data_IF_673929157415
#
_entry.id   IF_673929157415
#
_cell.length_a   1.000
_cell.length_b   1.000
_cell.length_c   1.000
_cell.angle_alpha   90.00
_cell.angle_beta   90.00
_cell.angle_gamma   90.00
#
_symmetry.space_group_name_H-M   'P 1'
#
loop_
_entity.id
_entity.type
_entity.pdbx_description
1 polymer ?
#
# COMPACT_ATOMS: atom_id res chain seq x y z
N UNK A 1 11.54 14.90 9.50
CA UNK A 1 11.84 14.33 8.07
C UNK A 1 12.58 12.61 8.57
N UNK A 2 13.42 12.43 9.02
CA UNK A 2 13.61 11.45 9.54
C UNK A 2 13.18 10.06 9.72
N UNK A 3 12.46 10.84 10.91
CA UNK A 3 11.54 10.26 11.79
C UNK A 3 10.03 9.70 11.10
N UNK A 4 9.48 9.95 10.02
CA UNK A 4 8.42 9.79 9.34
C UNK A 4 9.12 8.63 8.54
N UNK A 5 10.57 8.87 7.64
CA UNK A 5 11.39 8.26 6.86
C UNK A 5 11.21 6.57 7.30
N UNK A 6 11.86 6.69 8.62
CA UNK A 6 12.36 5.31 9.76
C UNK A 6 10.50 4.55 9.85
N UNK A 7 9.84 5.71 10.27
CA UNK A 7 8.45 4.89 10.24
C UNK A 7 7.68 4.31 9.15
N UNK A 8 7.90 5.11 8.09
CA UNK A 8 7.56 4.60 6.60
C UNK A 8 8.28 3.19 6.43
N UNK A 9 9.30 3.27 6.42
CA UNK A 9 10.44 1.99 6.36
C UNK A 9 9.94 0.87 7.00
N UNK A 10 9.56 0.85 8.12
CA UNK A 10 9.12 0.12 9.22
C UNK A 10 7.50 -0.87 9.20
N UNK A 11 6.80 0.51 8.70
CA UNK A 11 5.76 0.02 8.06
C UNK A 11 5.54 -0.93 6.95
N UNK A 12 6.75 -0.65 5.65
CA UNK A 12 6.28 -0.91 4.72
C UNK A 12 7.06 -2.62 4.57
N UNK A 13 8.02 -3.05 5.62
CA UNK A 13 8.59 -4.18 5.98
C UNK A 13 7.55 -5.00 6.17
N UNK A 14 6.84 -4.48 7.78
CA UNK A 14 5.81 -5.10 8.32
C UNK A 14 4.15 -5.73 7.31
N UNK A 15 4.02 -5.14 6.38
CA UNK A 15 3.09 -5.11 5.44
C UNK A 15 3.54 -5.72 4.66
N UNK A 16 4.48 -6.21 3.62
CA UNK A 16 5.76 -6.50 2.89
C UNK A 16 5.50 -7.96 3.57
N UNK A 17 6.14 -8.29 5.03
CA UNK A 17 5.93 -9.60 5.50
C UNK A 17 4.75 -10.09 6.14
N UNK A 18 3.40 -9.41 6.51
CA UNK A 18 2.24 -9.81 5.78
C UNK A 18 1.56 -10.44 5.06
N UNK A 19 1.66 -9.80 4.22
CA UNK A 19 1.05 -9.87 2.23
C UNK A 19 1.54 -11.37 2.13
N UNK A 20 3.46 -11.79 2.62
CA UNK A 20 4.01 -12.81 2.11
C UNK A 20 3.41 -13.82 2.83
N UNK A 21 3.11 -14.15 4.44
CA UNK A 21 2.60 -15.08 5.07
C UNK A 21 1.04 -15.30 4.97
N UNK A 22 0.51 -14.31 4.46
CA UNK A 22 -1.29 -14.29 4.30
C UNK A 22 -1.03 -14.96 2.76
N UNK A 23 -0.44 -14.63 1.73
CA UNK A 23 -0.63 -15.29 0.77
C UNK A 23 0.00 -16.78 0.68
N UNK A 24 1.51 -17.08 1.37
CA UNK A 24 1.35 -18.10 1.84
C UNK A 24 0.51 -19.85 2.37
N UNK A 25 -0.08 -18.91 3.50
CA UNK A 25 -2.13 -19.84 4.36
C UNK A 25 -2.82 -20.14 3.55
N UNK A 26 -3.25 -18.60 2.52
CA UNK A 26 -4.33 -18.75 1.98
C UNK A 26 -4.80 -18.93 0.11
N UNK A 27 -3.05 -18.67 -0.33
CA UNK A 27 -2.84 -19.26 -1.67
C UNK A 27 -4.20 -18.60 -2.69
N UNK A 28 -4.31 -17.63 -1.89
CA UNK A 28 -4.76 -16.85 -3.13
C UNK A 28 -4.49 -15.28 -3.12
N UNK A 29 -4.84 -14.51 -4.43
CA UNK A 29 -4.19 -13.69 -5.08
C UNK A 29 -4.42 -12.53 -4.37
N UNK A 30 -5.46 -12.59 -4.05
CA UNK A 30 -5.84 -11.16 -3.25
C UNK A 30 -5.48 -10.68 -1.79
N UNK A 31 -3.97 -12.21 -1.21
CA UNK A 31 -3.70 -12.05 -0.11
C UNK A 31 -2.16 -10.95 -0.41
N UNK A 32 -1.74 -11.03 -1.71
CA UNK A 32 -1.02 -10.22 -2.37
C UNK A 32 -0.82 -8.56 -2.43
N UNK A 33 -2.32 -8.25 -2.34
CA UNK A 33 -2.82 -6.69 -2.77
C UNK A 33 -2.21 -5.89 -1.73
N UNK A 34 -1.98 -6.25 -0.84
CA UNK A 34 -0.90 -5.33 0.19
C UNK A 34 0.16 -4.78 -0.37
N UNK A 35 0.68 -5.99 -0.29
CA UNK A 35 2.58 -5.95 -1.23
C UNK A 35 1.98 -4.58 -2.31
N UNK A 36 1.64 -4.90 -3.36
CA UNK A 36 1.46 -4.25 -4.12
C UNK A 36 0.86 -3.12 -4.12
N UNK A 37 0.47 -2.87 -3.20
CA UNK A 37 0.13 -1.58 -2.74
C UNK A 37 0.72 -1.00 -1.95
N UNK A 38 2.05 -1.39 -1.41
CA UNK A 38 2.95 -1.00 -0.40
C UNK A 38 4.70 -0.21 -1.99
N UNK A 39 4.45 -1.72 -3.00
CA UNK A 39 5.39 -1.09 -4.57
C UNK A 39 4.61 0.01 -5.02
N UNK A 40 3.49 0.24 -5.37
CA UNK A 40 2.94 1.50 -6.13
C UNK A 40 3.30 3.02 -4.74
N UNK A 41 3.13 2.60 -3.89
CA UNK A 41 3.13 3.80 -2.55
C UNK A 41 4.70 4.03 -3.22
N UNK A 42 5.66 3.15 -2.58
CA UNK A 42 7.00 2.85 -2.74
C UNK A 42 7.50 4.11 -4.30
N UNK A 43 6.99 3.75 -5.22
CA UNK A 43 6.75 4.80 -6.89
C UNK A 43 6.50 6.10 -6.50
N UNK A 44 5.24 5.84 -6.37
CA UNK A 44 4.52 7.51 -5.86
C UNK A 44 5.62 8.27 -5.30
N UNK A 45 6.21 7.64 -4.02
CA UNK A 45 6.84 8.66 -2.76
C UNK A 45 7.98 8.79 -3.54
N UNK A 46 8.45 8.42 -4.77
CA UNK A 46 9.67 8.31 -5.35
C UNK A 46 10.35 9.89 -5.99
N UNK A 47 8.18 10.16 -6.63
CA UNK A 47 8.45 11.35 -7.54
C UNK A 47 8.33 12.78 -6.52
N UNK A 48 8.00 12.88 -5.15
CA UNK A 48 8.29 13.88 -3.77
C UNK A 48 10.16 13.31 -3.58
N UNK A 49 10.24 12.23 -3.73
CA UNK A 49 12.50 12.49 -2.87
C UNK A 49 13.51 12.63 -4.72
N UNK A 50 12.79 12.23 -5.74
CA UNK A 50 14.05 12.78 -7.10
C UNK A 50 13.82 14.25 -7.36
N UNK A 51 12.41 14.73 -6.95
CA UNK A 51 11.98 16.15 -7.47
C UNK A 51 12.18 16.77 -8.81
N UNK A 52 11.26 16.96 -9.73
CA UNK A 52 11.77 17.63 -10.87
C UNK A 52 10.70 18.98 -11.36
N UNK A 53 11.80 20.19 -11.88
CA UNK A 53 11.02 21.02 -12.15
C UNK A 53 10.07 21.30 -12.77
N UNK A 54 8.61 22.03 -12.41
CA UNK A 54 7.32 21.99 -12.48
C UNK A 54 7.50 22.25 -14.40
N UNK A 55 6.43 21.02 -14.96
CA UNK A 55 6.38 20.77 -16.56
C UNK A 55 5.38 22.08 -16.83
N UNK A 56 5.56 22.74 -17.93
CA UNK A 56 4.09 23.72 -18.46
C UNK A 56 4.22 24.67 -16.89
N UNK A 57 5.23 25.04 -16.05
CA UNK A 57 4.82 25.55 -14.82
C UNK A 57 3.34 25.26 -13.96
N UNK A 58 3.08 24.32 -14.36
CA UNK A 58 1.64 23.84 -13.79
C UNK A 58 1.18 22.45 -12.78
N UNK A 59 2.64 21.27 -13.48
CA UNK A 59 2.70 19.70 -12.78
C UNK A 59 3.54 19.89 -12.49
N UNK A 60 3.75 19.86 -11.26
CA UNK A 60 4.84 19.29 -10.27
C UNK A 60 5.24 18.27 -9.53
N UNK A 61 6.72 17.08 -9.27
CA UNK A 61 6.24 16.46 -8.89
C UNK A 61 5.79 15.94 -7.15
N UNK A 62 5.46 17.24 -6.57
CA UNK A 62 4.63 17.32 -5.36
C UNK A 62 3.40 16.71 -5.68
N UNK A 63 2.68 17.33 -7.49
CA UNK A 63 1.03 17.28 -7.12
C UNK A 63 0.60 15.50 -7.88
N UNK A 64 1.70 14.81 -8.59
CA UNK A 64 1.78 13.68 -9.28
C UNK A 64 1.80 12.89 -8.12
N UNK A 65 2.44 13.33 -7.05
CA UNK A 65 2.53 12.58 -5.78
C UNK A 65 1.54 12.36 -5.06
N UNK A 66 0.47 13.68 -4.67
CA UNK A 66 -0.86 13.12 -4.23
C UNK A 66 -1.70 12.49 -5.12
N UNK A 67 -2.10 12.80 -6.45
CA UNK A 67 -2.67 12.00 -7.76
C UNK A 67 -2.36 10.47 -7.39
N UNK A 68 -1.09 10.19 -7.41
CA UNK A 68 -0.78 8.86 -7.16
C UNK A 68 -0.92 8.35 -5.94
N UNK A 69 -1.12 8.43 -5.17
CA UNK A 69 -1.99 8.36 -3.51
C UNK A 69 -3.26 7.74 -3.53
N UNK A 70 -4.20 8.67 -4.22
CA UNK A 70 -5.55 8.22 -4.55
C UNK A 70 -5.99 6.64 -4.51
N UNK A 71 -5.19 6.17 -5.55
CA UNK A 71 -5.99 4.97 -6.40
C UNK A 71 -5.25 3.70 -5.31
N UNK A 72 -3.98 3.73 -4.51
CA UNK A 72 -3.52 2.75 -3.73
C UNK A 72 -4.82 2.89 -2.22
N UNK A 73 -5.20 4.32 -1.76
CA UNK A 73 -5.91 4.42 -0.70
C UNK A 73 -7.21 3.68 -0.90
N UNK A 74 -8.03 3.78 -2.32
CA UNK A 74 -9.32 3.07 -2.62
C UNK A 74 -8.99 1.31 -2.31
N UNK A 75 -8.30 1.26 -3.19
CA UNK A 75 -7.67 -0.29 -2.99
C UNK A 75 -7.21 -0.64 -1.90
N UNK A 76 -6.46 -0.06 -1.15
CA UNK A 76 -6.63 -0.63 0.30
C UNK A 76 -7.53 -0.81 0.93
N UNK A 77 -8.57 0.02 1.19
CA UNK A 77 -10.08 -0.12 2.00
C UNK A 77 -10.68 -1.49 1.55
N UNK A 78 -10.72 -1.95 0.00
CA UNK A 78 -11.66 -3.01 -0.82
C UNK A 78 -10.57 -3.82 -0.42
N UNK A 79 -9.28 -4.04 0.25
CA UNK A 79 -8.80 -5.35 0.70
C UNK A 79 -9.36 -5.25 2.14
N UNK A 80 -8.99 -4.21 3.39
CA UNK A 80 -9.37 -4.35 4.58
C UNK A 80 -11.09 -4.55 4.57
N UNK A 81 -11.92 -4.51 3.82
CA UNK A 81 -13.20 -5.03 3.96
C UNK A 81 -13.07 -6.78 3.55
N UNK A 82 -12.19 -6.75 2.49
CA UNK A 82 -11.99 -8.37 2.35
C UNK A 82 -11.54 -8.70 3.30
N UNK A 83 -10.44 -8.54 3.90
CA UNK A 83 -9.31 -9.43 4.93
C UNK A 83 -10.74 -9.50 6.15
N UNK A 84 -11.34 -8.57 6.58
CA UNK A 84 -12.34 -8.41 7.56
C UNK A 84 -13.48 -9.65 7.39
N UNK A 85 -14.15 -9.62 5.80
CA UNK A 85 -15.18 -10.87 5.54
C UNK A 85 -14.63 -12.24 5.55
N UNK A 86 -13.10 -12.37 5.32
CA UNK A 86 -12.87 -13.49 5.26
C UNK A 86 -12.12 -14.59 7.06
N UNK A 87 -12.28 -13.17 7.77
CA UNK A 87 -11.84 -13.52 9.03
C UNK A 87 -13.20 -13.83 9.68
N UNK A 88 -14.45 -12.90 9.28
CA UNK A 88 -15.71 -13.31 10.16
C UNK A 88 -16.21 -15.06 9.28
N UNK A 89 -15.75 -15.18 7.74
CA UNK A 89 -16.51 -16.42 7.62
C UNK A 89 -15.21 -17.77 8.14
N UNK A 90 -14.39 -17.45 8.67
CA UNK A 90 -13.58 -18.48 9.11
C UNK A 90 -13.96 -18.94 10.42
N UNK A 91 -14.00 -17.71 11.20
CA UNK A 91 -14.28 -17.91 12.39
C UNK A 91 -15.56 -18.74 12.52
N UNK A 92 -16.65 -18.32 11.87
CA UNK A 92 -18.31 -19.11 12.06
C UNK A 92 -17.73 -20.92 11.22
N UNK A 93 -17.08 -21.12 10.77
CA UNK A 93 -16.80 -21.97 10.31
C UNK A 93 -15.77 -23.37 11.31
N UNK A 94 -15.25 -22.82 12.69
CA UNK A 94 -14.89 -23.57 14.11
C UNK A 94 -15.71 -23.66 14.66
N UNK A 95 -16.75 -22.97 14.47
CA UNK A 95 -17.83 -23.28 15.77
C UNK A 95 -19.21 -24.53 15.52
#
# INVERSE_FOLDING_TARGET
MAANVAAGIVQNLLWSWFSVQRYRKLQETWAAWPGLIIAWIVLAMSLELFDFSPWGRMVDAHSLWHLGTVGPTIWWYSFLVKDAQEDISSQRLKA
#
